data_IF_653635287754
#
_entry.id   IF_653635287754
#
_cell.length_a   1.000
_cell.length_b   1.000
_cell.length_c   1.000
_cell.angle_alpha   90.00
_cell.angle_beta   90.00
_cell.angle_gamma   90.00
#
_symmetry.space_group_name_H-M   'P 1'
#
loop_
_entity.id
_entity.type
_entity.pdbx_description
1 polymer ?
#
# COMPACT_ATOMS: atom_id res chain seq x y z
N UNK A 1 -8.23 -10.64 33.14
CA UNK A 1 -7.20 -8.97 32.79
C UNK A 1 -8.54 -8.91 32.20
N UNK A 2 -8.75 -7.43 32.86
CA UNK A 2 -9.37 -6.30 32.97
C UNK A 2 -9.88 -5.61 31.41
N UNK A 3 -11.07 -5.23 30.97
CA UNK A 3 -11.32 -4.17 29.85
C UNK A 3 -10.42 -3.13 30.00
N UNK A 4 -11.04 -2.63 31.32
CA UNK A 4 -9.77 -1.50 31.64
C UNK A 4 -8.18 -1.02 31.18
N UNK A 5 -7.50 -2.03 31.23
CA UNK A 5 -6.34 -2.60 30.80
C UNK A 5 -6.27 -2.22 29.09
N UNK A 6 -7.02 -2.93 28.38
CA UNK A 6 -6.87 -2.75 26.78
C UNK A 6 -7.39 -1.53 26.26
N UNK A 7 -8.46 -0.74 27.12
CA UNK A 7 -8.79 0.65 26.52
C UNK A 7 -7.66 1.80 27.01
N UNK A 8 -6.80 1.15 28.00
CA UNK A 8 -5.71 2.23 28.92
C UNK A 8 -4.56 2.20 27.35
N UNK A 9 -4.19 0.56 26.91
CA UNK A 9 -3.49 0.83 25.87
C UNK A 9 -3.70 0.93 24.55
N UNK A 10 -5.06 1.50 24.20
CA UNK A 10 -5.78 2.24 23.16
C UNK A 10 -5.59 3.46 23.49
N UNK A 11 -5.81 4.36 24.37
CA UNK A 11 -5.58 5.65 24.77
C UNK A 11 -4.03 6.10 24.76
N UNK A 12 -3.48 5.06 25.20
CA UNK A 12 -1.88 5.90 25.76
C UNK A 12 -0.90 5.41 23.93
N UNK A 13 -1.31 4.50 23.31
CA UNK A 13 -1.04 4.13 21.92
C UNK A 13 -0.96 5.84 20.84
N UNK A 14 0.04 6.04 20.08
CA UNK A 14 0.42 6.94 19.22
C UNK A 14 -1.17 7.56 18.58
N UNK A 15 -1.49 8.57 18.09
CA UNK A 15 -1.68 8.85 16.63
C UNK A 15 -1.17 8.14 15.35
N UNK A 16 -2.78 7.83 14.44
CA UNK A 16 -2.50 6.57 13.54
C UNK A 16 -2.22 5.50 13.44
N UNK A 17 -1.87 4.82 15.44
CA UNK A 17 -1.96 3.59 15.23
C UNK A 17 -3.25 2.93 14.59
N UNK A 18 -2.80 1.66 13.57
CA UNK A 18 -4.17 0.65 13.07
C UNK A 18 -4.44 -0.14 14.15
N UNK A 19 -5.59 -0.62 14.74
CA UNK A 19 -5.83 -1.40 15.44
C UNK A 19 -6.60 -2.23 14.80
N UNK A 20 -6.20 -4.27 15.08
CA UNK A 20 -6.75 -4.92 15.21
C UNK A 20 -7.35 -6.13 16.10
N UNK A 21 -8.59 -6.56 16.49
CA UNK A 21 -9.19 -7.57 17.32
C UNK A 21 -7.48 -8.60 17.27
N UNK A 22 -7.30 -9.35 16.44
CA UNK A 22 -5.76 -9.83 16.53
C UNK A 22 -4.44 -9.22 16.90
N UNK A 23 -4.41 -7.74 17.32
CA UNK A 23 -3.21 -7.36 18.23
C UNK A 23 -3.69 -7.38 19.87
N UNK A 24 -4.42 -8.46 20.12
CA UNK A 24 -4.54 -8.07 21.95
C UNK A 24 -4.76 -9.75 21.65
N UNK A 25 -3.73 -10.77 21.65
CA UNK A 25 -4.29 -12.29 22.21
C UNK A 25 -4.71 -12.71 23.31
N UNK A 26 -4.09 -11.50 23.90
CA UNK A 26 -4.15 -11.96 25.47
C UNK A 26 -5.72 -11.50 26.16
N UNK A 27 -6.56 -11.28 25.26
CA UNK A 27 -8.45 -10.84 25.70
C UNK A 27 -8.85 -12.08 24.27
N UNK A 28 -10.24 -12.85 24.95
CA UNK A 28 -11.39 -12.78 24.09
C UNK A 28 -11.23 -12.06 23.07
N UNK A 29 -11.83 -12.27 21.38
CA UNK A 29 -11.52 -11.75 20.62
C UNK A 29 -12.96 -10.48 20.16
N UNK A 30 -14.02 -11.39 20.96
CA UNK A 30 -15.63 -10.82 21.12
C UNK A 30 -15.26 -9.71 22.15
N UNK A 31 -14.54 -9.96 23.19
CA UNK A 31 -14.44 -8.40 24.24
C UNK A 31 -13.39 -7.48 23.48
N UNK A 32 -12.84 -7.62 23.24
CA UNK A 32 -11.73 -6.98 22.22
C UNK A 32 -12.45 -6.46 21.20
N UNK A 33 -13.39 -6.74 20.25
CA UNK A 33 -14.52 -6.15 19.43
C UNK A 33 -15.56 -5.18 20.20
N UNK A 34 -16.15 -5.81 21.29
CA UNK A 34 -16.65 -4.16 22.17
C UNK A 34 -16.34 -3.58 22.64
N UNK A 35 -15.03 -3.41 22.96
CA UNK A 35 -14.38 -2.29 23.75
C UNK A 35 -13.52 -1.63 22.45
N UNK A 36 -13.20 -2.01 21.46
CA UNK A 36 -12.91 -1.49 19.99
C UNK A 36 -13.85 -0.25 19.15
N UNK A 37 -15.37 -1.40 19.02
CA UNK A 37 -16.70 -0.26 19.15
C UNK A 37 -16.99 0.54 19.55
N UNK A 38 -16.79 0.45 21.18
CA UNK A 38 -17.42 1.31 22.10
C UNK A 38 -16.18 2.95 22.11
N UNK A 39 -14.95 2.53 21.45
CA UNK A 39 -13.77 3.75 21.94
C UNK A 39 -14.11 4.20 20.81
N UNK A 40 -14.78 3.94 19.13
CA UNK A 40 -15.31 4.43 17.95
C UNK A 40 -16.52 5.31 18.29
N UNK A 41 -17.93 4.64 19.10
CA UNK A 41 -18.72 5.75 19.74
C UNK A 41 -18.38 6.85 20.31
N UNK A 42 -17.55 6.15 21.17
CA UNK A 42 -17.23 7.92 22.14
C UNK A 42 -15.91 8.79 21.24
N UNK A 43 -15.61 8.23 19.99
CA UNK A 43 -14.55 9.53 18.72
C UNK A 43 -13.29 8.80 19.01
N UNK A 44 -12.81 8.79 19.88
CA UNK A 44 -11.67 7.94 20.08
C UNK A 44 -11.09 7.32 18.70
N UNK A 45 -11.60 6.33 18.01
CA UNK A 45 -11.57 5.13 17.20
C UNK A 45 -11.83 5.80 16.03
N UNK A 46 -11.59 5.80 14.88
CA UNK A 46 -12.52 5.60 13.46
C UNK A 46 -12.40 3.90 13.07
N UNK A 47 -13.52 3.88 12.57
CA UNK A 47 -13.66 2.28 11.86
C UNK A 47 -13.18 1.85 10.69
N UNK A 48 -12.04 1.26 9.63
CA UNK A 48 -12.22 1.57 8.45
C UNK A 48 -12.79 0.26 7.90
N UNK A 49 -12.74 -0.67 8.17
CA UNK A 49 -13.76 -2.09 7.64
C UNK A 49 -13.80 -2.56 9.27
N UNK A 50 -14.72 -3.98 8.70
CA UNK A 50 -15.24 -4.86 10.08
C UNK A 50 -14.03 -5.22 10.83
N UNK A 51 -13.18 -4.99 11.69
CA UNK A 51 -12.28 -5.76 12.87
C UNK A 51 -10.90 -4.59 12.51
N UNK A 52 -11.10 -3.30 11.89
CA UNK A 52 -10.12 -2.80 11.12
C UNK A 52 -10.06 -1.36 12.30
N UNK A 53 -9.72 -0.33 12.78
CA UNK A 53 -9.76 0.17 13.83
C UNK A 53 -8.56 1.51 13.34
N UNK A 54 -8.82 2.48 13.29
CA UNK A 54 -7.26 3.77 13.71
C UNK A 54 -7.78 4.52 14.56
N UNK A 55 -6.64 5.38 15.63
CA UNK A 55 -6.40 6.34 16.11
C UNK A 55 -6.08 7.83 15.57
N UNK A 56 -7.38 8.20 15.16
CA UNK A 56 -6.77 9.47 13.86
C UNK A 56 -6.23 10.38 14.79
N UNK A 57 -4.95 11.53 13.96
CA UNK A 57 -4.97 12.82 14.82
C UNK A 57 -5.85 13.45 14.65
N UNK A 58 -6.09 13.99 16.16
CA UNK A 58 -6.95 15.25 16.42
C UNK A 58 -6.63 16.99 15.68
N UNK A 59 -6.97 17.18 15.29
CA UNK A 59 -6.96 18.61 14.76
C UNK A 59 -7.83 19.92 15.28
N UNK A 60 -7.88 21.04 15.53
CA UNK A 60 -8.84 21.87 15.83
C UNK A 60 -10.25 21.32 14.42
N UNK A 61 -9.85 21.05 13.49
CA UNK A 61 -11.01 20.72 12.20
C UNK A 61 -11.21 19.91 12.49
N UNK A 62 -11.01 18.99 13.64
CA UNK A 62 -11.63 17.53 13.65
C UNK A 62 -10.84 16.35 13.31
N UNK A 63 -10.82 15.04 13.13
CA UNK A 63 -9.73 14.09 13.28
C UNK A 63 -9.56 14.01 11.47
N UNK A 64 -7.99 13.80 11.79
CA UNK A 64 -6.90 14.30 10.37
C UNK A 64 -6.85 12.19 10.54
N UNK A 65 -7.39 11.57 8.97
CA UNK A 65 -6.85 10.73 8.45
C UNK A 65 -5.47 10.01 8.52
N UNK A 66 -4.76 9.79 8.47
CA UNK A 66 -3.03 8.57 7.97
C UNK A 66 -3.32 8.52 6.92
N UNK A 67 -2.18 8.92 5.73
CA UNK A 67 -1.86 8.11 4.45
C UNK A 67 -2.80 6.97 3.83
N UNK A 68 -3.50 6.50 2.58
CA UNK A 68 -3.69 5.21 2.98
C UNK A 68 -2.05 4.41 2.48
N UNK A 69 -1.18 4.33 2.12
CA UNK A 69 0.15 4.03 2.16
C UNK A 69 -0.12 3.27 4.12
N UNK A 70 0.09 4.38 4.65
CA UNK A 70 0.25 4.65 6.21
C UNK A 70 -0.63 3.18 6.60
N UNK A 71 -1.97 2.87 6.59
CA UNK A 71 -2.80 2.27 7.14
C UNK A 71 -2.69 0.89 6.02
N UNK A 72 -2.08 0.65 5.05
CA UNK A 72 -2.17 -0.51 4.34
C UNK A 72 -0.24 -1.03 4.85
N UNK A 73 0.36 -0.24 4.80
CA UNK A 73 1.34 -0.21 5.30
C UNK A 73 1.29 -1.15 6.55
N UNK A 74 0.95 -0.53 7.90
CA UNK A 74 0.30 -0.93 8.49
C UNK A 74 0.07 -2.53 9.26
N UNK A 75 -1.01 -2.77 8.17
CA UNK A 75 -1.85 -3.83 7.85
C UNK A 75 -0.55 -4.88 7.80
N UNK A 76 -0.06 -4.42 6.53
CA UNK A 76 0.66 -5.68 5.80
C UNK A 76 1.88 -6.05 6.38
N UNK A 77 2.67 -5.05 7.34
CA UNK A 77 3.69 -5.78 8.66
C UNK A 77 2.82 -6.41 9.69
N UNK A 78 1.67 -6.18 9.96
CA UNK A 78 1.16 -7.35 10.91
C UNK A 78 0.59 -8.38 10.54
N UNK A 79 0.48 -8.40 8.56
CA UNK A 79 -0.07 -10.12 8.48
C UNK A 79 1.13 -10.22 8.19
N UNK A 80 2.13 -9.81 8.22
CA UNK A 80 3.59 -10.12 7.63
C UNK A 80 3.50 -10.24 6.31
N UNK A 81 2.80 -9.65 5.39
CA UNK A 81 2.47 -9.64 3.90
C UNK A 81 3.01 -8.51 3.48
N UNK A 82 3.48 -9.14 2.21
CA UNK A 82 3.62 -7.89 1.08
C UNK A 82 2.66 -7.02 0.38
N UNK A 83 3.01 -6.23 0.24
CA UNK A 83 2.15 -5.30 -0.22
C UNK A 83 2.52 -4.12 -1.83
N UNK A 84 2.15 -4.18 -2.85
CA UNK A 84 2.61 -3.30 -4.07
C UNK A 84 1.00 -2.19 -4.52
N UNK A 85 1.41 -1.28 -4.73
CA UNK A 85 0.15 -0.05 -5.44
C UNK A 85 -0.06 -1.15 -6.63
N UNK A 86 -1.22 -1.00 -7.69
CA UNK A 86 -1.64 -1.34 -8.17
C UNK A 86 -2.24 -0.42 -9.61
N UNK A 87 -2.47 -0.51 -10.75
CA UNK A 87 -3.53 0.06 -11.48
C UNK A 87 -3.25 1.34 -11.12
N UNK A 88 -3.94 2.51 -11.28
CA UNK A 88 -3.99 3.94 -11.02
C UNK A 88 -2.75 4.08 -9.94
N UNK A 89 -3.29 3.70 -8.57
CA UNK A 89 -1.93 3.75 -7.43
C UNK A 89 -0.57 3.47 -7.88
N UNK A 90 -0.55 3.06 -8.29
CA UNK A 90 0.85 2.17 -9.30
C UNK A 90 1.78 3.60 -10.02
N UNK A 91 0.71 4.06 -10.98
CA UNK A 91 0.79 5.16 -11.76
C UNK A 91 1.24 6.86 -11.43
N UNK A 92 0.71 6.87 -9.82
CA UNK A 92 0.53 8.20 -9.00
C UNK A 92 1.65 8.14 -8.45
N UNK A 93 2.12 6.59 -7.61
CA UNK A 93 2.89 6.29 -7.16
C UNK A 93 4.41 6.45 -7.64
N UNK A 94 4.88 6.67 -9.21
CA UNK A 94 5.08 6.77 -9.83
C UNK A 94 5.34 8.23 -10.74
N UNK A 95 4.31 9.30 -10.23
CA UNK A 95 4.27 10.01 -11.30
C UNK A 95 3.99 9.94 -12.46
N UNK A 96 3.75 8.98 -13.08
CA UNK A 96 3.18 8.78 -14.36
C UNK A 96 1.45 8.89 -14.13
N UNK A 97 0.87 9.58 -13.28
CA UNK A 97 -0.13 10.46 -13.09
C UNK A 97 -0.67 11.05 -12.25
N UNK A 98 -0.76 12.42 -12.29
CA UNK A 98 -1.11 13.78 -11.46
C UNK A 98 -2.37 13.34 -10.89
N UNK A 99 -3.36 12.43 -11.22
CA UNK A 99 -4.61 12.39 -10.76
C UNK A 99 -4.55 11.40 -9.39
N UNK A 100 -5.15 11.83 -8.83
CA UNK A 100 -5.32 11.47 -7.10
C UNK A 100 -6.14 10.30 -7.28
N UNK A 101 -6.03 9.27 -7.33
CA UNK A 101 -7.15 8.03 -7.34
C UNK A 101 -7.98 7.92 -5.97
N UNK A 102 -9.41 7.77 -6.03
CA UNK A 102 -10.25 7.73 -5.17
C UNK A 102 -10.53 6.56 -4.64
N UNK A 103 -10.26 5.76 -5.50
CA UNK A 103 -9.98 3.85 -5.27
C UNK A 103 -8.48 3.36 -5.57
N UNK A 104 -8.09 3.66 -4.07
CA UNK A 104 -6.44 2.67 -3.79
C UNK A 104 -7.02 0.96 -4.72
N UNK A 105 -5.76 0.56 -5.70
CA UNK A 105 -5.61 -1.01 -5.54
C UNK A 105 -4.64 -1.36 -4.93
N UNK A 106 -4.35 -2.34 -4.03
CA UNK A 106 -3.08 -2.98 -3.93
C UNK A 106 -3.14 -4.57 -4.12
N UNK A 107 -1.87 -5.25 -4.95
CA UNK A 107 -1.80 -6.36 -4.44
C UNK A 107 -1.26 -6.65 -3.22
N UNK A 108 -1.94 -8.15 -2.29
CA UNK A 108 -0.86 -8.16 -1.50
C UNK A 108 -0.70 -9.98 -1.47
N UNK A 109 0.15 -10.54 -0.24
CA UNK A 109 0.47 -11.98 -0.24
C UNK A 109 -0.61 -12.23 0.72
N UNK A 110 -1.08 -11.30 1.39
CA UNK A 110 -1.59 -11.54 2.67
C UNK A 110 -3.61 -11.98 2.41
N UNK A 111 -4.32 -11.67 3.20
CA UNK A 111 -5.75 -11.10 3.24
C UNK A 111 -6.27 -10.11 2.60
N UNK A 112 -7.26 -10.48 1.65
CA UNK A 112 -8.04 -9.62 0.95
C UNK A 112 -8.87 -8.66 1.33
N UNK A 113 -8.60 -7.44 1.50
CA UNK A 113 -9.88 -6.62 2.15
C UNK A 113 -9.80 -5.41 1.62
N UNK A 114 -11.21 -4.92 1.96
CA UNK A 114 -11.56 -3.52 1.71
C UNK A 114 -11.58 -2.76 2.69
N UNK A 115 -11.51 -1.35 2.43
CA UNK A 115 -10.85 -0.57 3.83
C UNK A 115 -11.58 0.39 3.27
N UNK A 116 -11.64 1.73 4.18
CA UNK A 116 -12.36 3.14 3.56
C UNK A 116 -11.45 3.66 4.85
N UNK A 117 -10.74 4.88 3.88
CA UNK A 117 -9.74 5.50 5.02
C UNK A 117 -9.51 7.34 4.61
N UNK A 118 -10.38 7.86 4.95
CA UNK A 118 -11.73 8.89 4.78
C UNK A 118 -12.10 8.66 3.35
N UNK A 119 -12.17 9.57 2.82
CA UNK A 119 -12.95 9.50 1.46
C UNK A 119 -12.74 8.36 0.39
N UNK A 120 -11.13 7.79 0.68
CA UNK A 120 -10.72 6.64 -0.81
C UNK A 120 -11.07 5.43 -0.15
N UNK A 121 -11.72 4.89 -1.11
CA UNK A 121 -11.65 3.32 -0.70
C UNK A 121 -10.45 2.54 -1.33
N UNK A 122 -10.05 1.61 -0.37
CA UNK A 122 -9.19 0.88 -0.53
C UNK A 122 -8.74 -0.60 -0.42
N UNK A 123 -8.39 -1.16 -1.63
CA UNK A 123 -8.69 -2.43 -1.77
C UNK A 123 -7.53 -3.31 -2.12
N UNK A 124 -7.09 -4.41 -1.42
CA UNK A 124 -6.14 -5.44 -1.22
C UNK A 124 -6.62 -6.58 -1.64
N UNK A 125 -5.97 -6.58 -2.50
CA UNK A 125 -6.28 -8.04 -3.70
C UNK A 125 -5.48 -8.85 -3.56
N UNK A 126 -5.66 -10.16 -3.15
CA UNK A 126 -4.36 -11.11 -2.75
C UNK A 126 -3.64 -11.38 -4.41
N UNK A 127 -2.45 -11.53 -4.20
CA UNK A 127 -2.08 -12.13 -5.53
C UNK A 127 -0.86 -13.08 -6.08
N UNK A 128 -0.69 -13.87 -6.99
CA UNK A 128 0.34 -14.50 -6.82
C UNK A 128 1.53 -14.27 -6.66
N UNK A 129 2.72 -15.31 -6.44
CA UNK A 129 4.33 -14.74 -5.74
C UNK A 129 4.86 -14.14 -6.88
N UNK A 130 4.76 -14.68 -8.48
CA UNK A 130 5.28 -13.76 -9.21
C UNK A 130 5.38 -12.34 -9.62
N UNK A 131 4.16 -11.49 -8.86
CA UNK A 131 4.09 -10.23 -9.11
C UNK A 131 5.00 -9.51 -7.62
N UNK A 132 5.51 -10.41 -6.87
CA UNK A 132 6.31 -10.26 -6.13
C UNK A 132 7.78 -10.65 -5.88
N UNK A 133 8.25 -11.31 -7.39
CA UNK A 133 9.23 -11.78 -7.66
C UNK A 133 10.41 -10.96 -7.86
N UNK A 134 10.18 -9.63 -7.71
CA UNK A 134 11.35 -8.60 -8.34
C UNK A 134 11.87 -8.41 -7.45
N UNK A 135 13.42 -8.35 -7.54
CA UNK A 135 13.93 -7.69 -6.57
C UNK A 135 14.27 -6.08 -5.85
N UNK A 136 13.69 -5.19 -7.25
CA UNK A 136 13.79 -3.95 -6.91
C UNK A 136 12.29 -3.41 -6.44
N UNK A 137 11.95 -2.20 -5.93
CA UNK A 137 10.54 -2.04 -5.77
C UNK A 137 10.43 -0.93 -6.81
N UNK A 138 11.00 -0.44 -7.42
CA UNK A 138 10.74 -0.03 -8.85
C UNK A 138 10.33 -0.63 -9.66
N UNK A 139 11.34 -1.61 -9.96
CA UNK A 139 10.44 -2.54 -11.33
C UNK A 139 9.54 -3.51 -10.72
N UNK A 140 9.05 -3.80 -9.76
CA UNK A 140 7.70 -3.76 -9.19
C UNK A 140 6.52 -3.16 -9.29
N UNK A 141 6.89 -1.95 -8.96
CA UNK A 141 5.90 -0.65 -9.82
C UNK A 141 6.07 -0.25 -10.94
N UNK A 142 6.91 -0.32 -11.91
CA UNK A 142 6.58 -0.22 -12.84
C UNK A 142 5.96 -1.03 -13.94
N UNK A 143 6.24 -2.56 -13.72
CA UNK A 143 5.54 -3.64 -14.19
C UNK A 143 4.05 -3.33 -13.66
N UNK A 144 3.16 -2.98 -12.30
CA UNK A 144 2.11 -2.44 -12.45
C UNK A 144 1.34 -1.39 -13.50
N UNK A 145 2.24 -0.25 -12.90
CA UNK A 145 1.98 0.96 -14.16
C UNK A 145 1.67 0.61 -15.35
N UNK A 146 2.62 0.20 -15.83
CA UNK A 146 2.80 -0.40 -16.91
C UNK A 146 1.12 -1.33 -17.79
N UNK A 147 1.38 -2.01 -17.10
CA UNK A 147 -0.23 -2.82 -16.93
C UNK A 147 -0.92 -2.00 -17.21
N UNK A 148 -1.31 -0.65 -15.93
CA UNK A 148 -2.54 -0.10 -16.36
C UNK A 148 -2.48 0.64 -17.32
N UNK A 149 -1.45 1.22 -17.86
CA UNK A 149 -1.19 1.94 -19.28
C UNK A 149 -1.57 1.09 -20.29
N UNK A 150 -1.32 -0.18 -20.74
CA UNK A 150 -0.92 -0.78 -21.80
C UNK A 150 -0.06 -0.23 -22.59
N UNK A 151 0.75 -1.16 -23.19
CA UNK A 151 1.83 -0.94 -24.81
C UNK A 151 1.40 0.11 -25.05
N UNK A 152 0.04 0.60 -26.09
CA UNK A 152 -0.05 1.51 -26.49
C UNK A 152 0.31 2.88 -26.44
N UNK A 153 -0.49 3.25 -25.12
CA UNK A 153 -0.10 4.18 -24.41
C UNK A 153 0.26 4.67 -23.89
N UNK A 154 1.95 4.07 -23.89
CA UNK A 154 3.51 4.26 -23.33
C UNK A 154 4.17 5.34 -24.05
N UNK A 155 4.20 6.35 -24.00
CA UNK A 155 4.63 7.56 -24.75
C UNK A 155 5.89 8.02 -24.78
N UNK A 156 6.51 9.23 -25.05
CA UNK A 156 7.18 9.83 -24.56
C UNK A 156 7.47 10.26 -23.35
N UNK A 157 6.70 10.89 -22.81
CA UNK A 157 6.76 11.77 -21.58
C UNK A 157 6.73 10.58 -20.45
N UNK A 158 5.78 9.21 -20.62
CA UNK A 158 6.31 8.37 -19.88
C UNK A 158 7.44 7.83 -19.48
N UNK A 159 8.15 7.68 -20.93
CA UNK A 159 9.39 7.24 -20.86
C UNK A 159 10.43 7.95 -20.56
N UNK A 160 10.13 9.12 -20.51
CA UNK A 160 11.14 10.29 -19.42
C UNK A 160 10.81 10.28 -18.41
N UNK A 161 9.82 10.44 -17.83
CA UNK A 161 9.90 9.98 -16.42
C UNK A 161 10.31 8.72 -16.16
N UNK A 162 10.21 7.57 -16.95
CA UNK A 162 10.79 6.72 -16.38
C UNK A 162 12.27 6.28 -16.65
N UNK A 163 13.26 6.95 -17.30
CA UNK A 163 14.51 7.18 -17.46
C UNK A 163 15.42 7.93 -15.60
N UNK A 164 14.56 9.04 -15.58
CA UNK A 164 14.66 9.91 -14.13
C UNK A 164 14.60 8.56 -13.24
N UNK A 165 13.26 7.90 -13.20
CA UNK A 165 13.21 7.21 -12.18
C UNK A 165 14.38 5.84 -11.75
N UNK A 166 14.73 5.37 -13.11
CA UNK A 166 15.90 4.23 -13.35
C UNK A 166 16.71 4.65 -13.01
N UNK A 167 17.30 6.39 -13.68
CA UNK A 167 18.21 6.86 -13.01
C UNK A 167 18.82 6.80 -11.76
N UNK A 168 17.64 6.84 -10.81
CA UNK A 168 18.21 7.17 -9.44
C UNK A 168 18.28 5.97 -8.73
N UNK A 169 17.85 4.93 -9.42
CA UNK A 169 17.55 3.71 -8.71
C UNK A 169 19.10 3.01 -8.39
N UNK A 170 19.01 2.65 -7.10
CA UNK A 170 21.04 2.46 -6.47
C UNK A 170 21.07 1.08 -6.98
N UNK A 171 19.73 0.31 -6.47
CA UNK A 171 20.49 -1.50 -7.43
C UNK A 171 20.44 -1.93 -8.81
N UNK A 172 21.23 -0.66 -9.31
CA UNK A 172 21.51 -1.45 -11.12
C UNK A 172 21.51 -2.73 -11.34
N UNK A 173 21.54 -3.43 -10.20
CA UNK A 173 22.03 -5.08 -11.03
C UNK A 173 21.03 -5.58 -10.84
N UNK A 174 19.76 -5.49 -9.52
CA UNK A 174 19.10 -5.93 -9.25
C UNK A 174 17.80 -5.48 -10.44
N UNK A 175 18.14 -4.19 -10.46
CA UNK A 175 17.22 -3.96 -11.77
C UNK A 175 17.26 -4.52 -13.00
N UNK A 176 18.39 -4.44 -13.10
CA UNK A 176 19.03 -5.39 -14.92
C UNK A 176 18.41 -6.89 -14.92
N UNK A 177 18.44 -7.85 -13.65
CA UNK A 177 17.86 -9.13 -13.28
C UNK A 177 16.10 -9.26 -13.81
N UNK A 178 15.79 -7.95 -12.79
CA UNK A 178 14.41 -7.83 -12.91
C UNK A 178 13.43 -7.06 -14.58
N UNK A 179 14.27 -6.72 -14.82
CA UNK A 179 14.13 -6.60 -16.30
C UNK A 179 13.56 -7.66 -17.43
N UNK A 180 14.54 -8.49 -17.14
CA UNK A 180 15.18 -9.77 -17.56
C UNK A 180 13.70 -10.90 -17.46
N UNK A 181 12.67 -10.30 -16.35
CA UNK A 181 12.19 -11.49 -15.60
C UNK A 181 10.65 -10.79 -16.46
N UNK A 182 10.37 -9.46 -16.87
CA UNK A 182 9.06 -9.05 -17.16
C UNK A 182 8.37 -9.57 -18.69
N UNK A 183 7.45 -9.22 -18.72
CA UNK A 183 6.33 -9.31 -20.00
C UNK A 183 7.32 -8.96 -21.55
N UNK A 184 7.34 -9.60 -22.22
CA UNK A 184 8.10 -9.28 -23.66
C UNK A 184 8.06 -7.85 -24.19
N UNK A 185 6.85 -7.04 -24.30
CA UNK A 185 6.69 -6.10 -24.32
C UNK A 185 7.20 -4.88 -23.58
N UNK A 186 7.37 -5.23 -21.98
CA UNK A 186 7.84 -4.46 -21.19
C UNK A 186 9.51 -4.23 -21.11
N UNK A 187 10.11 -5.46 -21.21
CA UNK A 187 11.46 -5.87 -21.81
C UNK A 187 11.56 -5.04 -23.11
N UNK A 188 11.20 -4.60 -24.12
CA UNK A 188 11.15 -3.82 -25.43
C UNK A 188 11.53 -2.73 -24.97
N UNK A 189 10.52 -2.23 -23.87
CA UNK A 189 10.57 -0.38 -23.49
C UNK A 189 11.81 -0.08 -22.65
N UNK A 190 11.74 -1.08 -21.29
CA UNK A 190 12.94 -0.64 -20.45
C UNK A 190 14.27 -1.28 -20.73
N UNK A 191 14.69 -2.75 -21.31
CA UNK A 191 16.16 -2.52 -21.74
C UNK A 191 16.76 -1.43 -22.29
N UNK A 192 16.64 -0.98 -23.07
CA UNK A 192 17.10 0.40 -23.63
C UNK A 192 17.77 1.11 -22.83
N UNK A 193 16.62 1.45 -21.77
CA UNK A 193 16.84 2.21 -20.02
C UNK A 193 17.91 2.41 -18.96
N UNK A 194 17.26 0.96 -19.09
CA UNK A 194 18.00 -0.01 -18.06
C UNK A 194 19.45 -0.57 -18.43
N UNK A 195 19.59 -0.76 -19.52
CA UNK A 195 21.49 -1.03 -20.03
C UNK A 195 21.98 -0.27 -20.57
N UNK A 196 21.18 0.62 -21.03
CA UNK A 196 21.81 2.07 -21.69
C UNK A 196 22.07 1.43 -23.76
N UNK A 197 22.02 2.20 -24.57
CA UNK A 197 22.73 1.93 -25.64
C UNK A 197 24.36 1.38 -25.56
N UNK A 198 24.55 0.09 -25.38
CA UNK A 198 25.37 -0.76 -25.67
C UNK A 198 25.26 -1.00 -27.19
N UNK A 199 25.97 -0.23 -27.78
CA UNK A 199 26.34 -0.35 -28.82
C UNK A 199 27.36 -0.98 -29.27
#
# INVERSE_FOLDING_TARGET
MNELSLRQRVYEAAENTVFMRTDFPEYHTESVGRVLSALTEEGLLLRLSPGVYVKPRMSRFGAVMPSVEHVVDAIANRDKAQVLPSGAAALNALGLSTQVPMTYEFLTTGSARNLKVGDYTVRLRRSVPKNFAYNTRLISLLVQALRCLGERNVGGDELDIIRVLVGRESDKDGMRKDVMMMPEWMKRLLKPIVFGNER
#
